data_IF_722832131336
#
_entry.id   IF_722832131336
#
_cell.length_a   1.000
_cell.length_b   1.000
_cell.length_c   1.000
_cell.angle_alpha   90.00
_cell.angle_beta   90.00
_cell.angle_gamma   90.00
#
_symmetry.space_group_name_H-M   'P 1'
#
loop_
_entity.id
_entity.type
_entity.pdbx_description
1 polymer ?
#
# COMPACT_ATOMS: atom_id res chain seq x y z
N UNK A 1 -25.22 14.60 8.42
CA UNK A 1 -24.26 13.37 8.34
C UNK A 1 -23.10 13.67 8.49
N UNK A 2 -21.94 12.53 9.09
CA UNK A 2 -21.06 12.20 9.49
C UNK A 2 -20.24 12.23 7.91
N UNK A 3 -19.10 12.77 7.60
CA UNK A 3 -18.38 12.60 6.57
C UNK A 3 -17.81 11.23 6.38
N UNK A 4 -17.87 10.47 5.46
CA UNK A 4 -17.36 9.08 5.23
C UNK A 4 -16.26 8.84 4.57
N UNK A 5 -14.97 8.54 5.34
CA UNK A 5 -13.90 8.09 4.99
C UNK A 5 -13.49 6.80 4.20
N UNK A 6 -13.15 7.09 2.89
CA UNK A 6 -12.92 6.24 1.93
C UNK A 6 -11.19 5.77 1.58
N UNK A 7 -11.33 5.08 1.74
CA UNK A 7 -9.47 4.45 1.04
C UNK A 7 -9.83 3.78 -0.44
N UNK A 8 -9.39 4.53 -1.80
CA UNK A 8 -9.24 4.15 -2.76
C UNK A 8 -8.45 3.05 -3.00
N UNK A 9 -8.74 1.70 -3.96
CA UNK A 9 -7.85 1.28 -4.73
C UNK A 9 -6.74 1.89 -6.02
N UNK A 10 -5.86 1.34 -6.16
CA UNK A 10 -5.41 2.15 -7.25
C UNK A 10 -5.80 1.49 -8.97
N UNK A 11 -6.58 0.42 -8.75
CA UNK A 11 -7.30 0.06 -10.20
C UNK A 11 -8.89 1.56 -9.91
N UNK A 12 -9.41 1.84 -8.56
CA UNK A 12 -10.39 2.62 -8.82
C UNK A 12 -10.21 3.72 -8.76
N UNK A 13 -8.93 4.59 -8.23
CA UNK A 13 -9.03 6.35 -7.85
C UNK A 13 -8.54 6.77 -9.15
N UNK A 14 -7.95 6.44 -10.35
CA UNK A 14 -8.41 7.20 -11.24
C UNK A 14 -9.22 7.92 -11.88
N UNK A 15 -10.14 7.02 -11.57
CA UNK A 15 -11.61 7.28 -12.32
C UNK A 15 -12.49 8.00 -11.36
N UNK A 16 -11.97 8.19 -9.75
CA UNK A 16 -12.66 8.45 -9.00
C UNK A 16 -12.61 9.97 -8.95
N UNK A 17 -11.11 10.40 -9.33
CA UNK A 17 -10.23 11.92 -9.55
C UNK A 17 -10.85 12.53 -10.99
N UNK A 18 -10.70 11.92 -11.60
CA UNK A 18 -10.97 12.55 -13.10
C UNK A 18 -12.27 11.80 -13.87
N UNK A 19 -12.98 11.54 -13.27
CA UNK A 19 -14.55 10.66 -13.91
C UNK A 19 -14.84 11.34 -15.45
N UNK A 20 -13.97 11.44 -16.68
CA UNK A 20 -14.39 12.22 -17.61
C UNK A 20 -14.85 11.05 -18.59
N UNK A 21 -15.86 11.25 -19.39
CA UNK A 21 -16.22 10.52 -20.57
C UNK A 21 -15.30 10.14 -21.60
N UNK A 22 -14.45 11.51 -22.15
CA UNK A 22 -13.70 11.68 -22.94
C UNK A 22 -12.38 10.88 -22.32
N UNK A 23 -12.06 10.37 -21.14
CA UNK A 23 -10.94 9.66 -20.66
C UNK A 23 -11.19 8.50 -20.74
N UNK A 24 -12.26 7.40 -20.26
CA UNK A 24 -13.34 6.63 -19.79
C UNK A 24 -14.41 6.07 -20.62
N UNK A 25 -14.19 6.47 -22.26
CA UNK A 25 -15.98 6.28 -22.78
C UNK A 25 -16.12 4.44 -23.04
N UNK A 26 -15.38 3.57 -22.57
CA UNK A 26 -16.04 2.66 -22.46
C UNK A 26 -16.39 2.22 -20.73
N UNK A 27 -15.87 3.12 -19.79
CA UNK A 27 -16.07 2.70 -18.26
C UNK A 27 -17.43 3.08 -18.29
N UNK A 28 -18.94 1.58 -17.60
CA UNK A 28 -19.90 2.02 -17.39
C UNK A 28 -20.24 2.58 -15.97
N UNK A 29 -19.31 2.11 -15.34
CA UNK A 29 -19.80 2.88 -13.93
C UNK A 29 -19.11 4.31 -13.44
N UNK A 30 -18.83 5.10 -15.21
CA UNK A 30 -18.67 6.55 -14.99
C UNK A 30 -19.94 7.50 -14.31
N UNK A 31 -20.79 7.26 -14.08
CA UNK A 31 -21.76 7.86 -13.38
C UNK A 31 -21.56 7.41 -11.85
N UNK A 32 -21.12 6.37 -11.38
CA UNK A 32 -20.99 6.01 -10.43
C UNK A 32 -19.61 6.84 -9.54
N UNK A 33 -18.93 6.67 -10.62
CA UNK A 33 -17.85 7.64 -10.17
C UNK A 33 -17.85 8.91 -10.35
N UNK A 34 -18.66 9.89 -11.10
CA UNK A 34 -19.04 10.99 -10.81
C UNK A 34 -19.44 11.48 -9.94
N UNK A 35 -20.50 11.05 -8.85
CA UNK A 35 -21.32 10.53 -7.83
C UNK A 35 -20.01 10.49 -7.09
N UNK A 36 -19.31 9.22 -6.72
CA UNK A 36 -18.51 10.08 -5.60
C UNK A 36 -17.18 11.06 -5.55
N UNK A 37 -17.43 11.20 -6.76
CA UNK A 37 -16.05 12.54 -7.01
C UNK A 37 -16.72 13.59 -6.40
N UNK A 38 -18.69 14.13 -6.79
CA UNK A 38 -19.08 15.05 -6.23
C UNK A 38 -19.12 15.27 -4.48
N UNK A 39 -19.71 13.58 -4.51
CA UNK A 39 -19.30 14.02 -2.69
C UNK A 39 -18.07 14.41 -2.11
N UNK A 40 -17.47 14.02 -2.84
CA UNK A 40 -15.47 14.29 -2.15
C UNK A 40 -15.40 16.01 -2.37
N UNK A 41 -15.82 16.68 -3.54
CA UNK A 41 -15.60 17.98 -3.80
C UNK A 41 -16.46 18.82 -2.73
N UNK A 42 -18.18 18.29 -2.22
CA UNK A 42 -18.68 18.69 -2.10
C UNK A 42 -18.73 18.60 -0.30
N UNK A 43 -17.28 18.37 -0.05
CA UNK A 43 -17.36 17.25 1.89
C UNK A 43 -17.89 16.18 2.40
N UNK A 44 -18.56 15.49 1.90
CA UNK A 44 -19.81 14.49 2.17
C UNK A 44 -18.61 13.47 2.43
N UNK A 45 -17.41 13.48 1.63
CA UNK A 45 -16.39 12.42 1.72
C UNK A 45 -15.07 12.89 1.75
N UNK A 46 -14.14 11.82 2.39
CA UNK A 46 -13.02 12.31 2.34
C UNK A 46 -12.07 11.10 1.94
N UNK A 47 -11.30 10.90 0.28
CA UNK A 47 -10.74 10.16 0.51
C UNK A 47 -8.89 10.05 0.05
N UNK A 48 -8.56 8.60 0.32
CA UNK A 48 -7.69 8.16 0.79
C UNK A 48 -6.74 7.45 0.13
N UNK A 49 -5.25 7.25 -0.46
CA UNK A 49 -4.58 6.44 -0.75
C UNK A 49 -3.76 5.81 0.06
N UNK A 50 -3.41 4.52 0.12
CA UNK A 50 -2.41 3.94 0.55
C UNK A 50 -1.12 4.41 0.14
N UNK A 51 0.23 4.34 1.08
CA UNK A 51 1.31 4.48 0.39
C UNK A 51 1.80 3.62 -0.84
N UNK A 52 1.57 2.31 -0.47
CA UNK A 52 1.93 1.13 -1.08
C UNK A 52 1.81 1.69 -3.19
N UNK A 53 0.82 2.56 -3.24
CA UNK A 53 0.07 2.85 -4.49
C UNK A 53 1.54 3.79 -5.19
N UNK A 54 2.19 4.71 -4.16
CA UNK A 54 3.36 5.30 -4.56
C UNK A 54 4.89 4.56 -4.06
N UNK A 55 4.74 3.65 -3.36
CA UNK A 55 6.35 3.25 -3.64
C UNK A 55 6.03 1.72 -4.32
N UNK A 56 5.37 0.79 -4.01
CA UNK A 56 5.39 -0.79 -4.44
C UNK A 56 4.70 -0.41 -5.67
N UNK A 57 3.62 -0.10 -6.20
CA UNK A 57 2.90 -0.03 -7.29
C UNK A 57 3.38 1.21 -8.46
N UNK A 58 3.77 1.75 -7.69
CA UNK A 58 4.79 3.44 -8.49
C UNK A 58 5.43 2.68 -9.15
N UNK A 59 6.29 1.35 -8.92
CA UNK A 59 7.65 0.47 -9.85
C UNK A 59 6.67 -0.02 -10.74
N UNK A 60 6.54 -0.22 -12.05
CA UNK A 60 6.33 -0.75 -13.17
C UNK A 60 6.25 -2.99 -12.51
N UNK A 61 5.37 -3.45 -12.94
CA UNK A 61 5.34 -4.73 -11.91
C UNK A 61 6.41 -5.49 -12.63
N UNK A 62 6.90 -5.62 -14.24
CA UNK A 62 7.68 -6.45 -15.10
C UNK A 62 9.11 -5.65 -14.03
N UNK A 63 9.66 -4.64 -13.46
CA UNK A 63 11.07 -4.12 -13.17
C UNK A 63 10.99 -4.59 -11.30
N UNK A 64 10.08 -4.68 -10.86
CA UNK A 64 9.75 -4.89 -9.34
C UNK A 64 11.25 -5.79 -8.75
N UNK A 65 11.16 -7.42 -9.86
CA UNK A 65 12.03 -7.89 -9.93
C UNK A 65 13.53 -6.90 -9.59
N UNK A 66 13.71 -6.51 -10.78
CA UNK A 66 15.14 -6.23 -10.56
C UNK A 66 15.58 -5.02 -9.97
N UNK A 67 14.66 -3.97 -9.65
CA UNK A 67 15.27 -3.02 -8.41
C UNK A 67 14.90 -4.05 -7.42
N UNK A 68 13.92 -4.40 -6.84
CA UNK A 68 14.30 -5.45 -5.13
C UNK A 68 15.27 -6.23 -4.93
N UNK A 69 16.05 -6.89 -6.03
CA UNK A 69 17.29 -7.47 -6.70
C UNK A 69 18.25 -6.97 -6.08
N UNK A 70 18.64 -5.32 -6.42
CA UNK A 70 19.41 -4.75 -6.15
C UNK A 70 19.31 -3.77 -5.17
N UNK A 71 18.04 -3.90 -4.54
CA UNK A 71 17.58 -3.13 -3.33
C UNK A 71 18.37 -3.96 -1.93
N UNK A 72 19.21 -2.62 -1.39
CA UNK A 72 19.87 -2.80 0.31
C UNK A 72 19.15 -2.56 1.23
N UNK A 73 18.76 -2.89 2.47
CA UNK A 73 18.56 -2.44 3.33
C UNK A 73 19.74 -1.28 3.68
N UNK A 74 19.57 -0.40 4.09
CA UNK A 74 20.46 1.29 4.55
C UNK A 74 20.17 1.26 6.14
N UNK A 75 21.87 0.56 6.14
CA UNK A 75 22.20 0.86 7.90
C UNK A 75 23.04 0.78 8.21
N UNK A 76 23.42 1.77 8.94
CA UNK A 76 25.11 2.05 9.93
C UNK A 76 25.06 1.21 11.21
N UNK A 77 26.39 0.66 11.05
CA UNK A 77 26.93 0.05 12.53
C UNK A 77 28.02 0.77 12.79
N UNK A 78 27.74 1.22 14.53
CA UNK A 78 28.98 1.93 15.16
C UNK A 78 28.81 1.30 16.43
N UNK A 79 30.17 1.52 16.67
CA UNK A 79 30.87 0.85 18.00
C UNK A 79 30.58 2.06 19.44
N UNK A 80 30.64 2.03 20.18
CA UNK A 80 30.45 2.88 21.17
C UNK A 80 31.15 2.42 22.60
N UNK A 81 31.64 3.12 22.99
CA UNK A 81 32.23 2.85 24.77
C UNK A 81 31.39 3.70 25.48
N UNK A 82 31.20 3.25 26.96
CA UNK A 82 30.34 4.35 27.58
C UNK A 82 30.44 4.11 28.66
N UNK A 83 31.90 4.32 29.44
CA UNK A 83 32.21 3.41 30.81
C UNK A 83 33.12 2.47 30.26
N UNK A 84 32.59 1.31 31.22
CA UNK A 84 33.08 -0.15 30.97
C UNK A 84 32.34 -1.04 30.13
N UNK A 85 31.06 -0.05 29.41
CA UNK A 85 30.59 -0.85 28.47
C UNK A 85 31.13 -0.78 27.01
N UNK A 86 30.98 -1.38 26.27
CA UNK A 86 31.20 -1.69 24.94
C UNK A 86 30.22 -2.28 24.51
N UNK A 87 29.60 -0.98 23.51
CA UNK A 87 28.35 -2.16 22.57
C UNK A 87 28.36 -1.55 21.18
N UNK A 88 27.29 -2.14 20.91
CA UNK A 88 27.32 -1.89 19.10
C UNK A 88 25.75 -1.30 18.65
N UNK A 89 26.05 0.22 18.50
CA UNK A 89 24.29 0.72 17.65
C UNK A 89 24.64 0.16 16.13
N UNK A 90 23.53 -0.12 16.06
CA UNK A 90 22.60 -0.14 14.70
C UNK A 90 21.40 0.75 14.69
N UNK A 91 21.85 1.64 13.32
CA UNK A 91 20.88 2.42 13.42
C UNK A 91 20.62 1.87 11.90
N UNK A 92 18.79 1.27 11.61
CA UNK A 92 18.32 1.06 10.52
C UNK A 92 17.47 2.41 10.06
N UNK A 93 17.88 2.65 9.09
CA UNK A 93 17.36 4.03 7.94
C UNK A 93 16.00 3.64 7.31
N UNK A 94 15.47 4.26 6.55
CA UNK A 94 14.51 4.31 5.53
C UNK A 94 15.54 4.47 4.05
N UNK A 95 15.24 4.20 2.98
CA UNK A 95 16.05 3.94 1.80
C UNK A 95 15.03 5.41 1.19
N UNK A 96 15.66 6.62 0.93
CA UNK A 96 15.41 7.54 0.33
C UNK A 96 15.81 7.77 -0.66
N UNK A 97 16.96 7.00 -1.65
CA UNK A 97 17.79 6.71 -2.69
C UNK A 97 17.47 6.00 -3.47
N UNK A 98 16.97 4.83 -3.09
CA UNK A 98 16.88 4.05 -4.21
C UNK A 98 15.85 4.05 -5.37
N UNK A 99 14.58 4.34 -4.47
CA UNK A 99 13.21 4.67 -5.05
C UNK A 99 12.82 5.32 -6.33
N UNK A 100 13.11 5.08 -7.84
CA UNK A 100 13.39 5.86 -8.53
C UNK A 100 12.76 6.96 -8.94
N UNK A 101 11.56 7.52 -7.88
CA UNK A 101 10.75 8.27 -7.89
C UNK A 101 9.46 8.34 -9.03
N UNK A 102 8.31 8.73 -9.18
CA UNK A 102 7.26 9.11 -9.73
C UNK A 102 7.41 9.96 -10.92
N UNK A 103 8.05 10.77 -10.76
CA UNK A 103 7.85 12.02 -11.85
C UNK A 103 8.88 11.65 -12.55
N UNK A 104 9.67 11.25 -12.65
CA UNK A 104 10.29 10.26 -13.69
C UNK A 104 9.76 9.66 -14.39
N UNK A 105 9.85 8.48 -13.56
CA UNK A 105 9.72 6.96 -13.36
C UNK A 105 8.21 6.64 -13.96
N UNK A 106 7.17 7.34 -13.73
CA UNK A 106 5.81 6.74 -13.83
C UNK A 106 4.70 8.05 -14.11
N UNK A 107 4.94 8.95 -14.57
CA UNK A 107 4.53 10.38 -14.86
C UNK A 107 3.16 10.56 -14.94
N UNK A 108 2.36 9.37 -15.52
CA UNK A 108 1.12 9.17 -15.84
C UNK A 108 0.84 9.19 -14.21
N UNK A 109 1.20 8.27 -13.51
CA UNK A 109 0.66 8.44 -11.88
C UNK A 109 0.69 9.55 -11.14
N UNK A 110 2.31 10.49 -11.53
CA UNK A 110 1.95 12.08 -11.31
C UNK A 110 1.12 12.83 -11.48
N UNK A 111 0.73 12.41 -12.49
CA UNK A 111 -0.83 13.46 -13.09
C UNK A 111 -1.85 12.71 -12.50
N UNK A 112 -2.19 11.79 -12.60
CA UNK A 112 -3.42 10.99 -11.90
C UNK A 112 -3.28 11.63 -9.99
N UNK A 113 -2.56 11.65 -9.65
CA UNK A 113 -2.03 12.14 -8.34
C UNK A 113 -2.15 13.79 -8.02
N UNK A 114 -1.94 14.16 -8.57
CA UNK A 114 -2.03 15.86 -8.46
C UNK A 114 -3.48 16.28 -9.06
N UNK A 115 -4.23 15.39 -9.56
CA UNK A 115 -5.56 15.40 -9.89
C UNK A 115 -6.52 14.78 -7.97
N UNK A 116 -5.92 14.17 -7.43
CA UNK A 116 -6.25 13.56 -6.45
C UNK A 116 -5.90 14.38 -5.24
N UNK A 117 -4.72 15.26 -5.59
CA UNK A 117 -4.47 16.62 -4.39
C UNK A 117 -5.67 17.71 -4.47
N UNK A 118 -5.52 18.02 -5.64
CA UNK A 118 -6.72 18.96 -5.63
C UNK A 118 -8.35 18.70 -5.45
N UNK A 119 -8.85 17.84 -4.88
CA UNK A 119 -9.52 17.43 -4.47
C UNK A 119 -9.54 17.10 -3.33
N UNK A 120 -8.32 16.53 -2.33
CA UNK A 120 -8.29 16.72 -1.24
C UNK A 120 -7.86 15.16 -0.50
N UNK A 121 -7.65 14.66 -1.61
CA UNK A 121 -6.99 13.28 -1.03
C UNK A 121 -5.67 13.74 -0.02
N UNK A 122 -6.12 12.34 0.98
CA UNK A 122 -4.59 12.10 1.65
C UNK A 122 -3.95 11.22 1.52
N UNK A 123 -2.53 10.23 1.56
CA UNK A 123 -1.88 9.60 1.98
C UNK A 123 -1.88 8.45 3.06
N UNK A 124 -2.69 7.55 3.53
CA UNK A 124 -2.08 6.85 4.46
C UNK A 124 -0.50 5.56 4.51
N UNK A 125 0.04 6.45 5.83
CA UNK A 125 1.17 5.78 5.63
C UNK A 125 1.03 4.42 5.74
N UNK A 126 1.90 3.58 5.06
CA UNK A 126 2.71 1.91 5.11
C UNK A 126 3.69 1.89 5.96
N UNK A 127 4.03 2.45 6.99
CA UNK A 127 5.40 2.22 7.60
C UNK A 127 5.79 0.96 7.61
N UNK A 128 6.92 0.28 6.92
CA UNK A 128 7.80 -0.85 7.42
C UNK A 128 8.89 -0.54 7.59
N UNK A 129 9.57 -1.24 8.65
CA UNK A 129 11.05 -1.03 9.15
C UNK A 129 11.57 -1.10 7.81
N UNK A 130 13.14 -0.35 7.61
CA UNK A 130 13.73 -0.33 6.58
C UNK A 130 12.76 -0.48 5.23
N UNK A 131 12.14 0.38 4.91
CA UNK A 131 11.24 0.49 3.69
C UNK A 131 12.03 1.54 2.50
N UNK A 132 11.44 1.44 1.55
CA UNK A 132 11.68 2.63 0.46
C UNK A 132 10.89 3.74 0.52
N UNK A 133 11.47 4.17 0.47
CA UNK A 133 10.38 6.02 0.74
C UNK A 133 10.54 6.40 -1.11
N UNK A 134 9.38 7.11 -1.39
CA UNK A 134 9.46 7.54 -2.48
C UNK A 134 9.77 8.82 -2.06
N UNK A 135 10.53 9.37 -3.10
CA UNK A 135 11.50 10.86 -2.53
C UNK A 135 10.76 12.03 -3.29
N UNK A 136 9.59 11.74 -3.98
CA UNK A 136 8.84 12.93 -5.24
C UNK A 136 7.37 12.85 -3.77
N UNK A 137 7.23 12.64 -2.11
CA UNK A 137 6.25 12.69 -1.68
C UNK A 137 6.62 13.38 -0.92
N UNK A 138 5.88 14.56 -0.24
CA UNK A 138 6.01 15.67 0.42
C UNK A 138 4.88 15.26 1.77
N UNK A 139 5.39 15.51 3.08
CA UNK A 139 5.19 15.18 4.44
C UNK A 139 3.64 15.63 4.60
N UNK A 140 2.92 16.76 3.49
CA UNK A 140 2.06 17.42 4.26
C UNK A 140 0.88 16.57 3.36
N UNK A 141 1.10 15.63 2.37
CA UNK A 141 -0.27 14.74 1.71
C UNK A 141 -0.27 13.72 2.45
N UNK A 142 0.55 13.16 3.54
CA UNK A 142 -0.41 12.17 4.50
C UNK A 142 -0.92 12.60 5.28
N UNK A 143 -1.58 11.91 5.85
CA UNK A 143 -2.42 12.33 7.25
C UNK A 143 -1.49 12.40 8.30
N UNK A 144 -2.55 13.37 8.97
CA UNK A 144 -1.86 14.27 10.47
C UNK A 144 -2.25 13.16 11.47
N UNK A 145 -1.64 11.92 11.97
CA UNK A 145 -1.78 12.00 13.11
C UNK A 145 -1.14 12.04 14.73
N UNK A 146 -1.93 13.00 15.54
CA UNK A 146 -0.80 12.99 16.92
C UNK A 146 -0.55 12.22 17.20
N UNK A 147 0.48 11.97 18.35
CA UNK A 147 1.39 11.38 18.64
C UNK A 147 0.83 9.63 19.44
N UNK A 148 -0.20 9.95 20.21
CA UNK A 148 -1.41 8.95 21.13
C UNK A 148 -1.71 8.10 19.36
N UNK A 149 -2.44 9.03 18.64
CA UNK A 149 -2.72 8.21 17.31
C UNK A 149 -1.80 7.22 16.35
N UNK A 150 -0.70 7.95 16.48
CA UNK A 150 0.52 6.96 15.78
C UNK A 150 0.74 5.92 16.40
N UNK A 151 0.66 5.76 18.06
CA UNK A 151 0.93 4.18 18.54
C UNK A 151 0.21 3.50 18.65
N UNK A 152 -1.05 4.02 18.24
CA UNK A 152 -2.36 2.67 18.17
C UNK A 152 -2.58 2.67 16.71
N UNK A 153 -2.30 3.12 15.87
CA UNK A 153 -2.13 3.21 14.08
C UNK A 153 -1.03 2.17 14.54
N UNK A 154 0.74 2.13 14.29
CA UNK A 154 1.45 1.58 14.68
C UNK A 154 1.04 0.24 15.04
N UNK A 155 0.38 -0.25 16.26
CA UNK A 155 0.18 -1.41 17.14
C UNK A 155 -1.25 -2.17 16.01
N UNK A 156 -2.02 -1.24 15.42
CA UNK A 156 -3.00 -1.96 14.61
C UNK A 156 -2.47 -2.09 13.47
N UNK A 157 -1.71 -1.50 12.61
CA UNK A 157 -1.15 -1.63 11.55
C UNK A 157 -0.19 -3.06 11.65
N UNK A 158 0.59 -3.32 12.67
CA UNK A 158 1.70 -4.37 12.78
C UNK A 158 0.74 -5.61 12.91
N UNK A 159 -0.10 -6.02 14.21
CA UNK A 159 -1.10 -6.55 14.29
C UNK A 159 -1.80 -7.32 12.72
N UNK A 160 -2.37 -6.53 11.72
CA UNK A 160 -3.22 -6.83 10.88
C UNK A 160 -2.09 -7.34 9.69
N UNK A 161 -0.82 -6.78 9.58
CA UNK A 161 0.01 -7.15 9.04
C UNK A 161 0.26 -8.61 9.14
N UNK A 162 0.45 -9.01 10.49
CA UNK A 162 0.88 -10.61 11.04
C UNK A 162 -0.17 -11.39 10.55
N UNK A 163 -1.18 -10.46 10.79
CA UNK A 163 -2.38 -11.82 10.58
C UNK A 163 -2.73 -11.68 9.30
N UNK A 164 -2.01 -11.14 8.37
CA UNK A 164 -2.46 -11.62 6.42
C UNK A 164 -1.56 -12.61 6.72
N UNK A 165 -0.20 -12.24 6.97
CA UNK A 165 1.02 -13.23 6.70
C UNK A 165 0.46 -14.66 7.46
N UNK A 166 0.29 -14.52 8.46
CA UNK A 166 0.06 -15.88 8.81
C UNK A 166 -0.97 -16.40 8.30
N UNK A 167 -1.70 -15.99 7.47
CA UNK A 167 -2.96 -16.27 6.72
C UNK A 167 -2.28 -16.89 5.00
N UNK A 168 -0.86 -16.64 4.90
CA UNK A 168 -0.02 -17.48 4.14
C UNK A 168 -0.61 -15.84 2.40
N UNK A 169 -0.87 -14.48 3.06
CA UNK A 169 -1.07 -13.50 2.47
C UNK A 169 -0.07 -12.64 2.67
N UNK A 170 0.34 -11.27 1.71
CA UNK A 170 0.52 -10.39 1.86
C UNK A 170 2.06 -10.19 1.72
N UNK A 171 3.09 -10.11 2.53
CA UNK A 171 4.37 -10.36 2.55
C UNK A 171 4.82 -11.58 2.26
N UNK A 172 3.59 -12.84 2.96
CA UNK A 172 4.29 -14.37 2.91
C UNK A 172 4.73 -15.06 1.89
N UNK A 173 4.52 -14.89 0.16
CA UNK A 173 5.15 -15.47 -0.57
C UNK A 173 6.58 -14.67 -1.01
N UNK A 174 6.44 -13.70 -0.54
CA UNK A 174 8.37 -13.02 -0.76
C UNK A 174 9.01 -13.36 0.36
N UNK A 175 8.42 -13.16 1.51
CA UNK A 175 9.36 -14.12 2.46
C UNK A 175 9.98 -15.65 2.07
N UNK A 176 8.79 -16.19 1.87
CA UNK A 176 9.04 -17.53 1.55
C UNK A 176 10.31 -17.70 0.21
N UNK A 177 10.07 -16.58 -0.93
CA UNK A 177 11.10 -17.19 -1.82
C UNK A 177 12.63 -16.16 -1.20
N UNK A 178 12.60 -15.62 -0.53
CA UNK A 178 13.21 -14.60 -0.36
C UNK A 178 14.18 -15.71 0.67
N UNK A 179 13.63 -15.98 1.42
CA UNK A 179 14.55 -17.43 2.22
C UNK A 179 15.19 -18.71 2.14
N UNK A 180 14.67 -18.67 0.51
CA UNK A 180 14.88 -20.26 -0.15
C UNK A 180 16.43 -19.47 -1.25
N UNK A 181 16.76 -18.63 -1.06
CA UNK A 181 18.00 -17.84 -1.59
C UNK A 181 18.66 -17.15 -0.77
N UNK A 182 18.67 -16.89 0.97
CA UNK A 182 19.52 -17.05 1.78
C UNK A 182 20.35 -17.76 2.71
N UNK A 183 21.49 -17.25 3.17
CA UNK A 183 22.47 -18.30 3.64
C UNK A 183 22.65 -17.84 4.87
N UNK A 184 22.51 -18.92 5.96
CA UNK A 184 22.76 -18.36 7.49
C UNK A 184 21.79 -17.85 8.24
N UNK A 185 22.15 -16.34 8.60
CA UNK A 185 21.54 -15.28 9.56
C UNK A 185 21.28 -14.33 8.15
N UNK A 186 20.77 -14.29 6.77
CA UNK A 186 20.69 -12.96 5.89
C UNK A 186 19.28 -13.18 6.04
N UNK A 187 19.24 -11.44 6.18
CA UNK A 187 17.37 -11.20 5.98
C UNK A 187 16.63 -11.48 4.82
N UNK A 188 15.69 -12.55 4.59
CA UNK A 188 15.35 -12.73 3.29
C UNK A 188 15.39 -11.81 1.82
N UNK A 189 14.93 -10.88 1.88
CA UNK A 189 15.41 -9.63 1.49
C UNK A 189 17.18 -9.91 0.21
N UNK A 190 17.81 -10.07 0.90
CA UNK A 190 19.03 -10.32 0.18
C UNK A 190 18.78 -11.67 -0.60
N UNK A 191 17.91 -12.34 -0.30
CA UNK A 191 17.71 -14.15 -0.80
C UNK A 191 17.38 -13.08 -2.82
N UNK A 192 16.83 -12.17 -2.96
CA UNK A 192 16.07 -11.80 -4.19
C UNK A 192 17.93 -11.61 -5.17
N UNK A 193 18.68 -10.94 -4.59
CA UNK A 193 19.65 -11.14 -5.34
C UNK A 193 20.27 -12.36 -6.04
N UNK A 194 20.18 -13.71 -4.49
CA UNK A 194 20.34 -14.69 -5.33
C UNK A 194 19.70 -15.73 -6.18
N UNK A 195 18.00 -15.46 -6.19
CA UNK A 195 16.86 -15.88 -6.80
C UNK A 195 17.04 -16.45 -8.59
N UNK A 196 16.82 -17.13 -8.80
CA UNK A 196 16.95 -17.31 -10.17
C UNK A 196 16.16 -16.68 -11.06
N UNK A 197 15.99 -16.24 -12.68
CA UNK A 197 15.06 -15.84 -13.11
C UNK A 197 13.72 -16.23 -13.23
N UNK A 198 13.75 -17.77 -13.32
CA UNK A 198 12.34 -18.27 -13.09
C UNK A 198 11.28 -17.69 -11.83
N UNK A 199 12.10 -17.31 -10.60
CA UNK A 199 11.28 -16.74 -9.95
C UNK A 199 10.87 -15.41 -10.20
N UNK A 200 11.31 -14.81 -10.94
CA UNK A 200 11.08 -13.15 -11.20
C UNK A 200 9.55 -13.04 -11.72
N UNK A 201 8.51 -13.57 -12.16
CA UNK A 201 7.52 -13.81 -11.91
C UNK A 201 6.35 -14.12 -10.83
N UNK A 202 6.98 -14.56 -9.81
CA UNK A 202 6.51 -15.07 -8.98
C UNK A 202 6.73 -13.74 -7.81
N UNK A 203 7.84 -13.14 -7.41
CA UNK A 203 8.29 -12.25 -6.84
C UNK A 203 7.72 -10.95 -7.03
N UNK A 204 7.22 -10.53 -8.55
CA UNK A 204 6.49 -9.61 -8.92
C UNK A 204 4.76 -9.70 -8.54
N UNK A 205 4.65 -10.70 -8.42
CA UNK A 205 3.07 -11.24 -8.06
C UNK A 205 2.97 -10.96 -6.59
N UNK A 206 4.00 -11.59 -5.71
CA UNK A 206 4.13 -11.42 -4.17
C UNK A 206 4.36 -9.98 -4.15
N UNK A 207 5.10 -8.79 -4.89
CA UNK A 207 5.15 -7.75 -4.40
C UNK A 207 3.71 -6.84 -4.66
N UNK A 208 3.11 -7.28 -5.48
CA UNK A 208 1.34 -6.93 -5.86
C UNK A 208 0.24 -7.52 -4.40
N UNK A 209 0.66 -8.53 -4.51
CA UNK A 209 -0.19 -9.01 -2.76
C UNK A 209 0.17 -8.20 -1.94
N UNK A 210 1.65 -7.85 -1.37
CA UNK A 210 2.26 -7.24 -0.68
C UNK A 210 1.31 -6.07 -0.11
N UNK A 211 1.48 -5.02 -1.71
CA UNK A 211 0.64 -3.90 -1.51
C UNK A 211 -0.34 -3.88 -1.06
N UNK A 212 -1.34 -5.02 -1.77
CA UNK A 212 -2.82 -5.06 -1.66
C UNK A 212 -2.66 -5.52 -0.02
N UNK A 213 -2.13 -6.07 0.78
CA UNK A 213 -1.62 -6.25 2.29
C UNK A 213 -1.79 -5.49 3.33
N UNK A 214 -1.02 -4.29 2.80
CA UNK A 214 -0.13 -2.94 3.30
C UNK A 214 -1.32 -2.12 3.27
N UNK A 215 -1.81 -1.77 2.22
CA UNK A 215 -3.34 -0.93 1.93
C UNK A 215 -4.61 -1.26 2.52
N UNK A 216 -4.78 -2.61 2.72
CA UNK A 216 -5.81 -2.89 3.96
C UNK A 216 -5.55 -2.65 4.94
N UNK A 217 -4.18 -3.06 5.83
CA UNK A 217 -3.40 -2.99 7.25
C UNK A 217 -3.59 -1.67 7.42
N UNK A 218 -3.54 -0.33 6.53
CA UNK A 218 -3.47 0.90 6.52
C UNK A 218 -4.81 1.43 6.87
N UNK A 219 -5.72 1.48 5.98
CA UNK A 219 -6.95 1.21 5.83
C UNK A 219 -7.47 0.75 7.21
N UNK A 220 -7.39 -0.02 7.85
CA UNK A 220 -8.09 -0.30 9.28
C UNK A 220 -7.30 -0.34 10.16
N UNK A 221 -6.27 0.18 10.21
CA UNK A 221 -5.26 0.68 11.27
C UNK A 221 -6.12 2.35 11.35
N UNK A 222 -6.38 3.46 10.11
CA UNK A 222 -7.06 4.53 10.15
C UNK A 222 -8.86 4.26 10.26
N UNK A 223 -8.94 3.24 10.85
CA UNK A 223 -10.79 3.24 10.59
C UNK A 223 -11.60 3.78 9.76
N UNK A 224 -10.98 3.73 8.21
CA UNK A 224 -11.90 4.17 7.14
C UNK A 224 -13.16 3.44 7.02
N UNK A 225 -13.85 3.88 6.55
CA UNK A 225 -15.59 3.48 7.07
C UNK A 225 -15.60 2.27 5.64
N UNK A 226 -14.84 2.58 4.61
CA UNK A 226 -15.08 1.86 3.00
C UNK A 226 -13.91 1.53 2.50
N UNK A 227 -13.40 0.83 2.20
CA UNK A 227 -12.38 0.11 1.04
C UNK A 227 -12.97 -0.15 -0.34
N UNK A 228 -12.55 0.91 -1.14
CA UNK A 228 -13.43 1.04 -2.70
C UNK A 228 -12.05 0.54 -3.38
N UNK A 229 -12.70 -0.89 -4.15
CA UNK A 229 -11.96 -1.87 -5.00
C UNK A 229 -12.65 -2.46 -5.93
N UNK A 230 -12.33 -2.80 -7.39
CA UNK A 230 -12.84 -3.31 -8.00
C UNK A 230 -12.69 -4.68 -8.06
N UNK A 231 -11.46 -4.85 -7.13
CA UNK A 231 -10.58 -6.74 -7.49
C UNK A 231 -11.06 -7.57 -6.89
N UNK A 232 -11.47 -8.60 -7.01
CA UNK A 232 -12.39 -9.78 -6.35
C UNK A 232 -11.18 -10.92 -6.25
N UNK A 233 -9.96 -10.98 -6.40
CA UNK A 233 -9.08 -11.94 -6.43
C UNK A 233 -9.20 -13.68 -7.70
N UNK A 234 -10.26 -12.83 -8.59
CA UNK A 234 -11.10 -14.04 -9.42
C UNK A 234 -9.50 -15.21 -9.79
N UNK A 235 -8.83 -14.62 -9.80
CA UNK A 235 -7.42 -15.14 -10.73
C UNK A 235 -6.72 -15.60 -9.73
N UNK A 236 -6.36 -14.63 -8.39
CA UNK A 236 -5.36 -15.35 -7.67
C UNK A 236 -5.34 -16.35 -6.45
N UNK A 237 -7.17 -16.86 -6.33
CA UNK A 237 -7.47 -18.03 -5.66
C UNK A 237 -7.22 -17.64 -3.85
N UNK A 238 -7.44 -18.83 -3.47
CA UNK A 238 -7.39 -18.74 -1.61
C UNK A 238 -6.08 -17.94 -1.03
N UNK A 239 -4.94 -17.71 -2.09
CA UNK A 239 -3.52 -16.84 -1.22
C UNK A 239 -4.07 -15.43 -1.23
N UNK A 240 -4.58 -15.01 -2.18
CA UNK A 240 -5.06 -13.46 -2.04
C UNK A 240 -5.58 -12.83 -0.94
N UNK A 241 -5.58 -11.84 -0.29
CA UNK A 241 -5.90 -11.02 0.86
C UNK A 241 -7.43 -10.26 0.31
N UNK A 242 -7.21 -10.18 -1.09
CA UNK A 242 -8.50 -9.98 -1.72
C UNK A 242 -9.21 -10.99 -2.14
N UNK A 243 -8.89 -12.66 -1.57
CA UNK A 243 -9.94 -13.54 -1.67
C UNK A 243 -11.22 -13.36 -0.66
N UNK A 244 -12.68 -14.14 -1.50
CA UNK A 244 -13.39 -14.07 -0.84
C UNK A 244 -13.48 -14.69 0.53
N UNK A 245 -12.64 -15.51 1.04
CA UNK A 245 -12.56 -16.27 2.29
C UNK A 245 -10.82 -15.63 3.16
N UNK A 246 -10.31 -14.63 2.58
CA UNK A 246 -9.49 -13.62 3.25
C UNK A 246 -10.71 -12.47 3.71
N UNK A 247 -11.31 -11.80 2.58
CA UNK A 247 -12.01 -10.34 2.51
C UNK A 247 -13.36 -10.90 4.35
N UNK A 248 -13.74 -12.05 4.51
CA UNK A 248 -14.63 -12.52 5.18
C UNK A 248 -14.30 -12.41 6.57
N UNK A 249 -12.50 -13.00 7.07
CA UNK A 249 -12.52 -12.65 8.50
C UNK A 249 -11.85 -11.64 8.42
N UNK A 250 -11.39 -10.67 7.13
CA UNK A 250 -11.02 -9.17 7.65
C UNK A 250 -11.96 -8.32 8.41
N UNK A 251 -13.19 -8.75 7.65
CA UNK A 251 -14.84 -8.21 7.85
C UNK A 251 -15.28 -8.27 9.09
N UNK A 252 -15.08 -9.35 9.48
CA UNK A 252 -15.58 -10.13 10.52
C UNK A 252 -14.37 -9.53 12.06
N UNK A 253 -13.21 -9.96 11.88
CA UNK A 253 -12.03 -9.82 12.84
C UNK A 253 -12.29 -7.96 12.88
N UNK A 254 -11.91 -7.31 11.66
CA UNK A 254 -11.52 -5.75 11.75
C UNK A 254 -12.96 -5.01 10.91
N UNK A 255 -14.16 -4.91 10.79
CA UNK A 255 -15.31 -4.48 10.46
C UNK A 255 -14.84 -3.84 9.42
N UNK A 256 -13.71 -3.78 8.48
CA UNK A 256 -13.81 -3.77 6.53
C UNK A 256 -14.63 -3.65 6.09
N UNK A 257 -14.99 -2.68 5.40
CA UNK A 257 -16.11 -3.04 4.28
C UNK A 257 -15.70 -2.91 3.53
N UNK A 258 -15.60 -3.88 2.37
CA UNK A 258 -15.10 -3.69 0.57
C UNK A 258 -16.12 -3.17 0.27
N UNK A 259 -16.48 -2.72 -0.42
CA UNK A 259 -17.68 -2.10 -1.80
C UNK A 259 -16.88 -1.78 -2.92
N UNK A 260 -17.72 -2.17 -4.03
CA UNK A 260 -17.40 -1.30 -5.41
C UNK A 260 -17.70 -0.10 -5.70
N UNK A 261 -17.69 0.93 -6.76
CA UNK A 261 -17.78 2.22 -7.05
C UNK A 261 -19.46 2.49 -7.10
N UNK A 262 -19.76 1.10 -7.69
CA UNK A 262 -21.57 1.22 -7.89
C UNK A 262 -22.07 1.10 -6.17
N UNK A 263 -21.92 0.37 -5.33
CA UNK A 263 -21.93 0.03 -4.34
C UNK A 263 -22.07 1.64 -3.51
N UNK A 264 -20.79 1.83 -3.12
CA UNK A 264 -20.06 3.40 -2.60
C UNK A 264 -21.32 4.68 -3.38
N UNK A 265 -21.40 4.42 -4.46
CA UNK A 265 -21.91 5.62 -5.09
C UNK A 265 -23.68 5.55 -4.38
N UNK A 266 -24.18 4.57 -4.52
CA UNK A 266 -25.68 4.11 -3.93
C UNK A 266 -25.38 4.60 -2.21
N UNK A 267 -24.37 4.05 -1.69
CA UNK A 267 -24.25 4.65 -0.32
C UNK A 267 -24.21 5.97 0.41
N UNK A 268 -23.49 6.74 -0.62
CA UNK A 268 -23.33 8.11 -0.78
C UNK A 268 -24.50 9.18 -1.29
N UNK A 269 -25.37 8.22 -1.16
CA UNK A 269 -26.88 9.12 -2.03
C UNK A 269 -28.06 9.09 -1.08
N UNK A 270 -28.02 7.76 -0.24
CA UNK A 270 -28.71 7.43 0.53
C UNK A 270 -29.01 8.37 1.78
#
# INVERSE_FOLDING_TARGET
MSIVNITFDSNVFPKVVNPNPDKFPDEQALPSFQIINSSIKNGYAKGFLAETVFTIEAIKKIDRHKFFRNYNLPYTVTEYIEGDIRGIRLNLDQDNTSHPGNNTYNPHLTSQFNDALELGFKILPCKRFGWIENPDLESEWFIKLTHTEISLYEETFGEVVDKIKNCCCGSYDLEEIGNRYTSGTEHWIKGFKNAPPEENKKIEKAFAEWADGDAIASHIAHRNQYFCTRDQAKNAGQKSVMSKNNRKWLEQDYGIKFVSPEDLAQILTA
#
